data_IF_000952798809
#
_entry.id   IF_000952798809
#
_cell.length_a   1.000
_cell.length_b   1.000
_cell.length_c   1.000
_cell.angle_alpha   90.00
_cell.angle_beta   90.00
_cell.angle_gamma   90.00
#
_symmetry.space_group_name_H-M   'P 1'
#
loop_
_entity.id
_entity.type
_entity.pdbx_description
1 polymer ?
#
# COMPACT_ATOMS: atom_id res chain seq x y z
N UNK A 1 -35.92 4.70 -32.16
CA UNK A 1 -34.04 4.16 -32.64
C UNK A 1 -32.98 5.02 -31.63
N UNK A 2 -33.23 4.17 -30.48
CA UNK A 2 -32.01 4.92 -29.31
C UNK A 2 -30.57 4.62 -30.77
N UNK A 3 -30.10 6.20 -30.20
CA UNK A 3 -28.69 6.25 -31.12
C UNK A 3 -27.92 5.69 -29.79
N UNK A 4 -26.97 4.67 -30.61
CA UNK A 4 -26.01 3.46 -29.65
C UNK A 4 -24.84 5.10 -29.50
N UNK A 5 -24.11 4.98 -28.08
CA UNK A 5 -23.41 6.23 -27.66
C UNK A 5 -22.06 6.05 -28.35
N UNK A 6 -22.14 7.25 -28.91
CA UNK A 6 -20.49 7.40 -29.19
C UNK A 6 -19.35 6.90 -28.46
N UNK A 7 -18.30 6.04 -28.96
CA UNK A 7 -17.47 5.71 -27.77
C UNK A 7 -16.31 6.87 -27.23
N UNK A 8 -16.29 8.28 -27.44
CA UNK A 8 -16.01 9.56 -26.73
C UNK A 8 -17.10 9.75 -25.65
N UNK A 9 -18.53 9.01 -25.92
CA UNK A 9 -19.47 9.33 -24.50
C UNK A 9 -19.23 8.81 -23.68
N UNK A 10 -19.07 6.98 -24.29
CA UNK A 10 -19.29 5.92 -23.26
C UNK A 10 -18.05 6.17 -22.63
N UNK A 11 -16.68 6.11 -23.02
CA UNK A 11 -15.68 6.83 -22.60
C UNK A 11 -15.28 8.14 -21.50
N UNK A 12 -16.33 8.87 -21.62
CA UNK A 12 -16.32 10.28 -20.69
C UNK A 12 -17.56 9.66 -19.71
N UNK A 13 -18.79 8.77 -20.02
CA UNK A 13 -19.41 8.27 -19.01
C UNK A 13 -18.45 7.12 -18.38
N UNK A 14 -17.88 6.63 -18.55
CA UNK A 14 -16.71 5.98 -17.67
C UNK A 14 -15.79 6.67 -16.98
N UNK A 15 -15.49 7.22 -16.91
CA UNK A 15 -14.69 8.72 -16.52
C UNK A 15 -15.33 9.36 -15.68
N UNK A 16 -17.04 9.41 -15.66
CA UNK A 16 -17.97 10.40 -14.48
C UNK A 16 -18.56 8.93 -13.42
N UNK A 17 -18.03 7.71 -14.31
CA UNK A 17 -18.64 6.34 -13.43
C UNK A 17 -17.14 6.03 -12.48
N UNK A 18 -15.92 6.40 -12.58
CA UNK A 18 -14.95 5.73 -11.80
C UNK A 18 -14.82 6.28 -10.79
N UNK A 19 -15.52 5.44 -9.01
CA UNK A 19 -15.42 6.10 -7.99
C UNK A 19 -14.07 5.92 -7.81
N UNK A 20 -13.60 7.12 -7.01
CA UNK A 20 -12.65 7.59 -6.86
C UNK A 20 -12.07 6.43 -5.84
N UNK A 21 -10.74 5.92 -5.63
CA UNK A 21 -9.97 4.84 -4.80
C UNK A 21 -9.34 6.19 -3.42
N UNK A 22 -9.59 5.50 -2.39
CA UNK A 22 -8.89 5.87 -1.20
C UNK A 22 -7.79 5.60 -0.52
N UNK A 23 -6.55 5.93 0.07
CA UNK A 23 -5.44 5.24 0.06
C UNK A 23 -4.92 6.31 1.42
N UNK A 24 -4.86 5.66 2.77
CA UNK A 24 -4.58 6.03 4.14
C UNK A 24 -3.58 5.30 4.52
N UNK A 25 -2.03 6.30 4.42
CA UNK A 25 -0.96 6.18 4.63
C UNK A 25 -0.79 6.07 6.12
N UNK A 26 -0.61 4.95 6.78
CA UNK A 26 -0.77 4.59 8.41
C UNK A 26 0.60 4.77 9.14
N UNK A 27 1.36 6.57 9.28
CA UNK A 27 2.58 6.47 10.05
C UNK A 27 2.54 6.62 11.04
N UNK A 28 3.71 6.33 11.76
CA UNK A 28 4.05 6.92 13.10
C UNK A 28 5.49 5.63 13.48
N UNK A 29 5.79 5.93 14.89
CA UNK A 29 7.20 5.24 15.16
C UNK A 29 6.27 3.93 15.28
N UNK A 30 7.48 3.18 15.52
CA UNK A 30 7.86 1.45 16.19
C UNK A 30 7.08 1.98 17.04
N UNK A 31 6.25 0.77 17.44
CA UNK A 31 5.05 0.99 18.84
C UNK A 31 4.32 1.78 18.68
N UNK A 32 3.92 2.20 18.36
CA UNK A 32 2.75 3.63 18.26
C UNK A 32 1.33 2.82 17.90
N UNK A 33 1.56 1.87 17.75
CA UNK A 33 0.06 1.02 17.33
C UNK A 33 -0.60 0.93 15.80
N UNK A 34 0.01 1.10 14.68
CA UNK A 34 -0.48 1.60 13.37
C UNK A 34 -1.01 0.32 12.97
N UNK A 35 -0.69 -1.11 13.23
CA UNK A 35 -1.21 -2.08 12.82
C UNK A 35 -2.29 -2.45 13.22
N UNK A 36 -2.66 -1.78 14.79
CA UNK A 36 -3.86 -2.61 16.01
C UNK A 36 -4.65 -0.94 15.43
N UNK A 37 -4.23 -0.01 14.94
CA UNK A 37 -5.43 0.76 14.33
C UNK A 37 -5.57 0.35 12.76
N UNK A 38 -5.38 -0.78 11.69
CA UNK A 38 -5.86 -0.61 10.88
C UNK A 38 -6.34 -2.36 11.17
N UNK A 39 -6.34 -3.13 12.06
CA UNK A 39 -7.19 -4.02 12.56
C UNK A 39 -8.50 -3.51 12.91
N UNK A 40 -8.25 -2.41 13.97
CA UNK A 40 -9.44 -2.06 14.60
C UNK A 40 -10.47 -1.42 13.49
N UNK A 41 -10.19 -0.39 12.83
CA UNK A 41 -10.17 0.09 11.40
C UNK A 41 -10.96 -0.92 10.63
N UNK A 42 -10.78 -1.97 10.43
CA UNK A 42 -11.29 -3.04 9.30
C UNK A 42 -12.22 -3.72 10.39
N UNK A 43 -12.32 -3.91 11.62
CA UNK A 43 -13.00 -4.58 12.21
C UNK A 43 -14.41 -3.61 12.63
N UNK A 44 -14.28 -2.23 12.34
CA UNK A 44 -15.15 -1.34 12.21
C UNK A 44 -16.30 -0.76 10.57
N UNK A 45 -15.08 -0.83 9.75
CA UNK A 45 -15.76 -0.87 8.98
C UNK A 45 -16.87 -2.47 8.58
N UNK A 46 -15.76 -3.45 8.59
CA UNK A 46 -17.28 -4.45 8.79
C UNK A 46 -18.19 -4.49 9.54
N UNK A 47 -18.20 -3.97 10.78
CA UNK A 47 -19.17 -4.03 11.57
C UNK A 47 -20.12 -2.90 10.77
N UNK A 48 -19.79 -1.93 10.26
CA UNK A 48 -20.47 -0.67 9.34
C UNK A 48 -20.83 -1.17 8.06
N UNK A 49 -20.78 -2.46 7.51
CA UNK A 49 -20.91 -3.30 6.05
C UNK A 49 -19.87 -2.28 5.11
N UNK A 50 -19.03 -1.65 5.39
CA UNK A 50 -18.20 -1.02 4.36
C UNK A 50 -16.79 -1.87 4.32
N UNK A 51 -16.42 -2.24 2.98
CA UNK A 51 -15.40 -2.98 2.20
C UNK A 51 -14.42 -2.41 2.84
N UNK A 52 -13.19 -2.51 3.21
CA UNK A 52 -11.54 -1.88 3.52
C UNK A 52 -10.51 -3.00 2.80
N UNK A 53 -9.61 -2.84 2.55
CA UNK A 53 -8.48 -3.34 2.64
C UNK A 53 -7.07 -3.00 3.36
N UNK A 54 -6.22 -4.06 3.49
CA UNK A 54 -5.04 -3.64 4.31
C UNK A 54 -3.86 -4.39 3.17
N UNK A 55 -2.61 -2.89 3.57
CA UNK A 55 -1.50 -3.51 2.73
C UNK A 55 -0.51 -3.46 3.71
N UNK A 56 0.63 -4.50 4.30
CA UNK A 56 1.38 -4.53 4.66
C UNK A 56 2.82 -3.84 3.90
N UNK A 57 3.29 -3.04 4.38
CA UNK A 57 4.58 -2.45 3.63
C UNK A 57 5.82 -1.98 4.69
N UNK A 58 5.46 -2.81 5.74
CA UNK A 58 6.60 -3.00 7.10
C UNK A 58 7.11 -4.21 7.03
N UNK A 59 8.30 -4.98 6.19
CA UNK A 59 8.99 -5.56 6.38
C UNK A 59 9.72 -6.18 7.35
N UNK A 60 9.75 -5.47 8.67
CA UNK A 60 9.62 -5.77 9.83
C UNK A 60 8.29 -6.45 10.63
N UNK A 61 7.45 -6.58 10.18
CA UNK A 61 6.13 -7.12 10.66
C UNK A 61 6.44 -8.09 11.17
N UNK A 62 6.22 -8.92 12.36
CA UNK A 62 6.25 -10.31 12.61
C UNK A 62 4.65 -11.05 13.58
N UNK A 63 4.04 -10.26 13.58
CA UNK A 63 2.34 -10.37 13.60
C UNK A 63 1.88 -9.60 13.94
N UNK A 64 0.51 -9.24 13.24
CA UNK A 64 -0.76 -8.23 12.76
C UNK A 64 -2.06 -9.06 12.69
N UNK A 65 -2.99 -8.43 13.22
CA UNK A 65 -4.48 -8.98 13.49
C UNK A 65 -5.50 -8.68 12.44
N UNK A 66 -4.77 -8.69 10.83
CA UNK A 66 -5.64 -8.17 9.97
C UNK A 66 -5.11 -8.92 8.07
N UNK A 67 -6.08 -9.47 7.75
CA UNK A 67 -5.63 -9.91 6.12
C UNK A 67 -5.27 -8.73 5.05
N UNK A 68 -3.66 -8.83 4.84
CA UNK A 68 -3.43 -8.09 4.02
C UNK A 68 -3.79 -8.74 2.47
N UNK A 69 -3.90 -7.62 1.73
CA UNK A 69 -4.25 -8.07 0.46
C UNK A 69 -3.07 -8.09 -0.49
N UNK A 70 -2.15 -7.33 0.25
CA UNK A 70 -0.59 -7.46 -0.55
C UNK A 70 0.37 -7.34 0.92
N UNK A 71 1.07 -8.04 1.13
CA UNK A 71 2.32 -7.88 2.52
C UNK A 71 3.18 -8.11 1.63
N UNK A 72 4.53 -6.65 1.44
CA UNK A 72 5.55 -6.82 1.33
C UNK A 72 6.95 -7.82 1.69
N UNK A 73 6.43 -8.77 2.47
CA UNK A 73 7.65 -9.74 2.90
C UNK A 73 6.86 -10.96 1.88
N UNK A 74 6.01 -11.13 0.88
CA UNK A 74 5.73 -12.02 -0.01
C UNK A 74 6.84 -11.42 -1.72
N UNK A 75 7.27 -10.05 -1.46
CA UNK A 75 7.70 -9.83 -2.54
C UNK A 75 9.73 -9.90 -2.33
N UNK A 76 10.22 -9.50 -0.85
CA UNK A 76 11.13 -9.59 -0.68
C UNK A 76 11.52 -9.83 1.24
N UNK A 77 11.79 -10.85 1.34
CA UNK A 77 12.26 -11.66 2.63
C UNK A 77 13.76 -10.55 3.15
N UNK A 78 13.42 -10.27 4.82
CA UNK A 78 14.66 -9.46 4.90
C UNK A 78 15.82 -10.37 5.57
N UNK A 79 15.14 -11.40 6.01
CA UNK A 79 16.12 -12.82 6.23
C UNK A 79 17.57 -12.83 5.46
N UNK A 80 16.62 -13.00 3.95
CA UNK A 80 17.48 -13.61 2.92
C UNK A 80 18.20 -12.07 2.27
N UNK A 81 17.99 -11.02 2.61
CA UNK A 81 18.95 -10.08 2.53
C UNK A 81 19.98 -9.56 3.05
N UNK A 82 19.94 -10.30 4.21
CA UNK A 82 20.82 -10.33 5.63
C UNK A 82 21.31 -11.83 5.69
N UNK A 83 21.78 -12.65 5.16
CA UNK A 83 22.28 -13.68 4.62
C UNK A 83 23.03 -13.47 3.76
N UNK A 84 22.37 -12.76 2.68
CA UNK A 84 23.50 -12.70 1.78
C UNK A 84 24.83 -11.90 1.92
N UNK A 85 26.10 -12.70 1.88
CA UNK A 85 27.42 -12.14 1.52
C UNK A 85 27.81 -11.20 1.21
N UNK A 86 27.25 -10.99 -0.15
CA UNK A 86 27.85 -10.27 -1.28
C UNK A 86 27.20 -8.70 -0.93
N UNK A 87 25.99 -8.74 0.06
CA UNK A 87 25.34 -7.30 0.56
C UNK A 87 25.90 -6.70 1.89
N UNK A 88 26.57 -7.42 2.72
CA UNK A 88 26.80 -7.55 4.20
C UNK A 88 25.83 -5.94 4.67
N UNK A 89 24.57 -6.37 4.72
CA UNK A 89 23.77 -5.58 5.26
C UNK A 89 23.39 -5.41 6.84
N UNK A 90 23.22 -4.72 7.00
CA UNK A 90 22.81 -4.45 8.76
C UNK A 90 21.39 -4.69 9.36
N UNK A 91 20.63 -4.61 10.28
CA UNK A 91 19.10 -4.79 9.97
C UNK A 91 18.03 -3.90 9.28
N UNK A 92 18.76 -2.68 9.68
CA UNK A 92 18.43 -1.10 9.43
C UNK A 92 18.40 -1.08 8.00
N UNK A 93 19.66 -1.93 7.16
CA UNK A 93 20.30 -1.37 5.58
C UNK A 93 19.42 -2.07 4.96
N UNK A 94 19.16 -3.56 5.54
CA UNK A 94 17.80 -4.40 4.84
C UNK A 94 16.69 -4.38 4.70
N UNK A 95 16.10 -3.11 5.80
CA UNK A 95 14.89 -2.30 5.80
C UNK A 95 14.88 -1.62 4.66
N UNK A 96 15.97 -0.93 4.34
CA UNK A 96 15.73 0.15 3.89
C UNK A 96 16.01 -0.55 2.13
N UNK A 97 17.14 -1.43 2.09
CA UNK A 97 16.98 -2.41 0.75
C UNK A 97 15.58 -2.38 0.40
N UNK A 98 14.78 -3.54 1.32
CA UNK A 98 13.24 -3.61 1.00
C UNK A 98 11.92 -2.98 0.53
N UNK A 99 12.49 -1.47 0.92
CA UNK A 99 11.59 -0.28 0.40
C UNK A 99 12.47 -0.10 -0.79
N UNK A 100 13.20 -0.06 -1.23
CA UNK A 100 13.81 0.92 -2.22
C UNK A 100 13.47 -0.62 -3.46
N UNK A 101 13.60 -2.14 -3.27
CA UNK A 101 12.86 -2.82 -3.78
C UNK A 101 11.51 -3.22 -4.07
N UNK A 102 10.83 -2.72 -3.19
CA UNK A 102 9.24 -2.32 -3.57
C UNK A 102 9.18 -1.09 -4.57
N UNK A 103 9.91 -0.02 -4.51
CA UNK A 103 9.93 1.09 -5.27
C UNK A 103 10.34 0.83 -6.76
N UNK A 104 10.90 0.03 -6.85
CA UNK A 104 10.99 -0.78 -7.94
C UNK A 104 10.31 -2.27 -8.83
N UNK A 105 9.57 -2.21 -7.79
CA UNK A 105 8.64 -3.25 -8.43
C UNK A 105 7.08 -3.05 -7.89
N UNK A 106 7.17 -1.59 -8.18
CA UNK A 106 5.79 -1.23 -7.93
C UNK A 106 4.57 -1.83 -8.77
N UNK A 107 4.97 -2.26 -9.64
CA UNK A 107 3.26 -2.82 -10.86
C UNK A 107 3.29 -4.31 -9.62
N UNK A 108 4.46 -5.36 -9.38
CA UNK A 108 3.55 -6.08 -8.10
C UNK A 108 2.88 -5.34 -7.06
N UNK A 109 2.52 -4.39 -7.06
CA UNK A 109 2.12 -3.66 -6.16
C UNK A 109 0.37 -3.37 -6.30
N UNK A 110 0.57 -2.78 -7.81
CA UNK A 110 -0.90 -2.63 -8.46
C UNK A 110 -1.44 -4.14 -9.17
N UNK A 111 -1.01 -5.15 -9.42
CA UNK A 111 -1.06 -6.31 -9.53
C UNK A 111 -2.19 -6.52 -8.70
N UNK A 112 -1.74 -6.10 -7.08
CA UNK A 112 -2.25 -6.71 -5.59
C UNK A 112 -3.24 -6.27 -5.56
N UNK A 113 -3.21 -5.17 -5.61
CA UNK A 113 -4.24 -3.96 -5.64
C UNK A 113 -5.31 -4.02 -6.72
N UNK A 114 -5.32 -4.67 -7.95
CA UNK A 114 -6.51 -4.99 -8.99
C UNK A 114 -6.97 -3.38 -9.26
N UNK A 115 -8.09 -3.64 -9.84
CA UNK A 115 -9.03 -2.50 -10.33
C UNK A 115 -10.40 -1.85 -9.76
N UNK A 116 -10.28 -2.89 -8.75
CA UNK A 116 -11.96 -2.72 -8.13
C UNK A 116 -12.02 -1.24 -7.89
N UNK A 117 -13.17 -0.74 -8.20
CA UNK A 117 -13.55 0.45 -7.78
C UNK A 117 -13.81 0.88 -6.55
N UNK A 118 -13.81 2.32 -5.75
CA UNK A 118 -14.79 2.48 -4.37
C UNK A 118 -13.99 1.32 -2.87
N UNK A 119 -12.36 1.46 -3.56
CA UNK A 119 -11.47 0.77 -2.72
C UNK A 119 -11.18 1.92 -1.11
N UNK A 120 -11.08 1.35 -0.19
CA UNK A 120 -10.36 2.28 0.57
C UNK A 120 -9.36 1.23 1.37
N UNK A 121 -8.50 1.78 1.06
CA UNK A 121 -6.86 0.65 0.85
C UNK A 121 -6.37 1.44 2.54
N UNK A 122 -5.96 0.86 3.76
CA UNK A 122 -4.85 1.24 4.53
C UNK A 122 -3.42 0.50 4.29
N UNK A 123 -2.50 1.43 4.34
CA UNK A 123 -1.13 1.09 4.16
C UNK A 123 -0.34 1.05 5.59
N UNK A 124 -0.12 -0.09 5.81
CA UNK A 124 0.51 -0.40 6.72
C UNK A 124 2.34 0.05 6.87
N UNK A 125 2.39 0.99 7.13
CA UNK A 125 3.89 1.57 6.78
C UNK A 125 5.17 0.92 8.13
N UNK A 126 6.38 1.31 7.68
CA UNK A 126 7.73 0.40 8.43
C UNK A 126 7.49 1.76 9.87
N UNK A 127 7.93 1.36 10.48
CA UNK A 127 7.75 1.83 11.89
C UNK A 127 9.20 2.31 12.49
N UNK A 128 10.39 2.00 11.81
CA UNK A 128 11.43 2.90 11.67
C UNK A 128 11.55 4.76 11.10
N UNK A 129 11.97 5.38 11.81
CA UNK A 129 11.88 6.85 11.33
C UNK A 129 12.95 6.79 10.10
N UNK A 130 13.82 5.78 10.06
CA UNK A 130 14.65 6.57 8.98
C UNK A 130 14.41 5.55 7.82
N UNK A 131 13.53 5.03 7.90
CA UNK A 131 12.35 4.60 6.66
C UNK A 131 11.53 5.42 5.74
N UNK A 132 11.04 5.93 6.91
CA UNK A 132 9.69 6.82 6.67
C UNK A 132 10.47 8.44 6.25
N UNK A 133 11.58 8.57 6.95
CA UNK A 133 12.07 9.99 6.41
C UNK A 133 13.28 10.00 5.14
N UNK A 134 13.83 8.67 4.86
CA UNK A 134 14.79 8.41 4.14
C UNK A 134 14.21 8.57 3.03
N UNK A 135 14.90 9.86 1.71
CA UNK A 135 14.66 10.04 0.58
C UNK A 135 13.57 10.14 -0.12
N UNK A 136 12.59 10.59 0.52
CA UNK A 136 10.94 11.25 0.13
C UNK A 136 10.60 9.92 -0.20
N UNK A 137 11.38 8.84 -0.21
CA UNK A 137 10.20 7.22 -0.15
C UNK A 137 8.54 7.46 -0.20
N UNK A 138 8.34 7.46 0.46
CA UNK A 138 7.17 7.99 0.78
C UNK A 138 6.17 9.23 0.26
N UNK A 139 6.88 10.03 0.11
CA UNK A 139 6.15 11.08 -1.35
C UNK A 139 5.78 10.24 -3.00
N UNK A 140 7.29 9.92 -2.75
CA UNK A 140 6.93 8.77 -4.47
C UNK A 140 6.04 8.31 -4.40
N UNK A 141 6.03 7.03 -3.36
CA UNK A 141 5.21 6.09 -3.38
C UNK A 141 3.31 7.03 -3.04
N UNK A 142 3.52 8.25 -2.43
CA UNK A 142 2.00 8.47 -2.49
C UNK A 142 2.05 8.87 -4.07
N UNK A 143 2.66 9.75 -4.43
CA UNK A 143 2.44 9.71 -5.85
C UNK A 143 1.99 9.22 -6.85
N UNK A 144 2.65 7.94 -6.19
CA UNK A 144 2.66 6.58 -7.23
C UNK A 144 0.94 6.04 -7.18
N UNK A 145 0.53 6.18 -6.03
CA UNK A 145 -0.67 5.89 -5.50
C UNK A 145 -1.79 6.45 -6.31
N UNK A 146 -1.47 8.09 -6.05
CA UNK A 146 -2.24 9.17 -7.27
C UNK A 146 -2.49 9.00 -8.64
N UNK A 147 -1.53 8.41 -9.02
CA UNK A 147 -1.23 8.03 -10.52
C UNK A 147 -1.65 6.48 -10.54
N UNK A 148 -2.36 6.07 -9.65
CA UNK A 148 -3.24 4.92 -9.80
C UNK A 148 -4.64 5.44 -9.24
N UNK A 149 -5.41 6.67 -9.21
CA UNK A 149 -6.32 7.51 -9.48
C UNK A 149 -6.85 6.99 -7.64
N UNK A 150 -5.49 6.93 -6.91
CA UNK A 150 -6.22 7.12 -5.51
C UNK A 150 -6.28 8.27 -4.87
N UNK A 151 -6.73 8.96 -4.03
CA UNK A 151 -6.97 10.06 -3.20
C UNK A 151 -6.37 9.45 -1.79
N UNK A 152 -5.41 10.26 -1.84
CA UNK A 152 -3.99 9.42 -0.65
C UNK A 152 -4.07 10.58 0.51
N UNK A 153 -4.63 10.09 1.77
CA UNK A 153 -4.23 10.58 2.79
C UNK A 153 -3.34 10.56 3.93
N UNK A 154 -2.59 10.54 4.89
CA UNK A 154 -1.43 10.46 5.79
C UNK A 154 -1.92 11.07 7.06
#
# INVERSE_FOLDING_TARGET
MTSIPNVYTLQILILLFIMPRYAQLVVGPAGSGKSTFISAMMTHAEASKRTMYAVNLDPAAEVFNYNAIADIRELIHVEDIMDDKDLNFGPNGALVFAMEYLMNNLEWLTEKLGTQEDDYVLFDTPGQIELVSHFGLMKTFAKYLESLNFRVCV
#
